data_IF_271284916041
#
_entry.id   IF_271284916041
#
_cell.length_a   1.000
_cell.length_b   1.000
_cell.length_c   1.000
_cell.angle_alpha   90.00
_cell.angle_beta   90.00
_cell.angle_gamma   90.00
#
_symmetry.space_group_name_H-M   'P 1'
#
loop_
_entity.id
_entity.type
_entity.pdbx_description
1 polymer ?
#
# COMPACT_ATOMS: atom_id res chain seq x y z
N UNK A 1 9.91 11.69 -1.11
CA UNK A 1 8.50 11.72 -0.35
C UNK A 1 7.62 12.47 0.31
N UNK A 2 6.65 13.15 0.21
CA UNK A 2 6.29 14.17 0.92
C UNK A 2 6.08 14.11 2.26
N UNK A 3 6.20 13.11 3.04
CA UNK A 3 6.69 13.45 4.28
C UNK A 3 7.88 13.34 4.73
N UNK A 4 8.42 12.63 4.05
CA UNK A 4 10.38 13.23 4.44
C UNK A 4 10.68 14.28 3.82
N UNK A 5 10.15 15.16 2.69
CA UNK A 5 10.24 16.25 2.48
C UNK A 5 9.85 17.51 3.47
N UNK A 6 8.81 17.51 4.45
CA UNK A 6 7.98 18.35 5.40
C UNK A 6 9.30 17.83 6.67
N UNK A 7 9.57 16.32 6.81
CA UNK A 7 10.19 16.42 8.11
C UNK A 7 11.76 17.26 7.80
N UNK A 8 12.10 17.08 6.72
CA UNK A 8 13.23 17.50 6.00
C UNK A 8 13.46 19.22 6.12
N UNK A 9 12.33 19.43 5.88
CA UNK A 9 11.90 21.15 5.45
C UNK A 9 12.29 21.38 6.96
N UNK A 10 11.64 21.16 8.00
CA UNK A 10 11.47 21.69 8.99
C UNK A 10 12.49 21.10 10.23
N UNK A 11 13.62 20.29 9.49
CA UNK A 11 15.20 20.18 9.77
C UNK A 11 16.26 21.49 9.25
N UNK A 12 15.77 21.96 8.35
CA UNK A 12 16.78 22.75 7.34
C UNK A 12 16.45 23.97 7.41
N UNK A 13 15.02 24.23 8.00
CA UNK A 13 14.12 25.74 8.39
C UNK A 13 14.01 26.47 6.83
N UNK A 14 13.31 25.69 5.72
CA UNK A 14 13.21 25.73 4.38
C UNK A 14 12.05 25.52 4.37
N UNK A 15 10.83 25.37 5.53
CA UNK A 15 9.02 25.84 5.11
C UNK A 15 8.65 26.68 4.00
N UNK A 16 9.24 28.04 3.95
CA UNK A 16 8.72 28.60 3.44
C UNK A 16 8.35 28.39 1.76
N UNK A 17 9.87 27.46 1.44
CA UNK A 17 10.05 26.92 0.22
C UNK A 17 8.85 25.52 -0.49
N UNK A 18 9.00 25.19 0.72
CA UNK A 18 7.92 24.05 0.82
C UNK A 18 6.09 24.64 0.76
N UNK A 19 6.17 25.51 1.10
CA UNK A 19 4.78 26.17 1.45
C UNK A 19 4.61 26.78 -0.13
N UNK A 20 5.57 27.39 -0.69
CA UNK A 20 5.26 28.05 -1.99
C UNK A 20 5.26 26.99 -3.20
N UNK A 21 5.94 25.78 -3.04
CA UNK A 21 5.71 24.60 -4.19
C UNK A 21 4.13 23.80 -4.02
N UNK A 22 3.64 23.72 -2.83
CA UNK A 22 2.49 22.72 -2.33
C UNK A 22 1.60 23.49 -3.15
N UNK A 23 1.60 24.75 -2.64
CA UNK A 23 0.20 26.04 -3.12
C UNK A 23 -0.03 26.02 -4.50
N UNK A 24 0.81 25.71 -5.46
CA UNK A 24 1.42 25.85 -6.82
C UNK A 24 0.52 24.88 -7.45
N UNK A 25 0.20 23.47 -6.84
CA UNK A 25 -0.20 21.83 -6.95
C UNK A 25 -1.73 22.62 -7.63
N UNK A 26 -1.77 22.25 -9.20
CA UNK A 26 -3.84 21.74 -8.73
C UNK A 26 -3.92 19.81 -8.11
N UNK A 27 -3.07 19.50 -8.39
CA UNK A 27 -3.04 18.33 -7.43
C UNK A 27 -2.19 17.55 -6.52
N UNK A 28 -2.42 17.33 -5.53
CA UNK A 28 -1.55 16.81 -4.45
C UNK A 28 -1.78 15.15 -4.12
N UNK A 29 -1.53 14.48 -4.43
CA UNK A 29 -1.46 13.09 -3.84
C UNK A 29 -0.81 12.73 -2.91
N UNK A 30 -1.42 12.06 -1.82
CA UNK A 30 -0.39 11.66 -0.61
C UNK A 30 -0.71 10.24 -0.26
N UNK A 31 0.58 9.28 -0.17
CA UNK A 31 0.17 8.13 0.27
C UNK A 31 0.57 7.86 1.43
N UNK A 32 -0.25 6.91 2.30
CA UNK A 32 0.35 6.66 3.68
C UNK A 32 0.37 7.60 4.38
N UNK A 33 -0.86 8.10 4.88
CA UNK A 33 -0.52 9.50 5.40
C UNK A 33 -0.38 9.52 6.50
N UNK A 34 -0.87 8.54 7.46
CA UNK A 34 -0.51 7.67 9.16
C UNK A 34 0.79 8.13 9.39
N UNK A 35 1.77 8.14 8.64
CA UNK A 35 3.08 8.45 8.78
C UNK A 35 3.74 9.92 9.29
N UNK A 36 2.65 10.86 8.87
CA UNK A 36 2.98 12.49 8.97
C UNK A 36 2.58 12.41 10.68
N UNK A 37 1.69 11.39 11.25
CA UNK A 37 1.37 12.16 12.21
C UNK A 37 1.83 11.91 13.76
N UNK A 38 1.56 12.24 14.75
CA UNK A 38 2.57 12.09 15.91
C UNK A 38 3.79 12.79 15.94
N UNK A 39 3.79 13.72 15.22
CA UNK A 39 4.93 15.15 15.68
C UNK A 39 3.89 16.44 15.16
N UNK A 40 3.96 17.20 16.18
CA UNK A 40 3.04 18.02 16.16
C UNK A 40 3.03 19.27 14.82
N UNK A 41 5.01 19.56 14.75
CA UNK A 41 5.04 20.24 13.69
C UNK A 41 4.72 19.96 12.27
N UNK A 42 4.87 19.00 12.04
CA UNK A 42 4.85 18.25 10.59
C UNK A 42 2.97 18.06 10.38
N UNK A 43 2.10 17.89 11.26
CA UNK A 43 1.01 18.22 11.37
C UNK A 43 0.53 19.32 11.31
N UNK A 44 0.82 20.42 11.80
CA UNK A 44 0.57 21.81 12.13
C UNK A 44 0.93 22.08 10.16
N UNK A 45 2.38 22.13 9.43
CA UNK A 45 2.37 21.92 8.29
C UNK A 45 1.62 21.57 7.49
N UNK A 46 1.45 20.11 7.47
CA UNK A 46 0.34 19.83 7.08
C UNK A 46 -1.05 20.67 6.97
N UNK A 47 -1.50 20.84 7.73
CA UNK A 47 -2.78 21.40 7.86
C UNK A 47 -2.87 22.53 6.99
N UNK A 48 -1.67 23.54 7.40
CA UNK A 48 -1.75 24.74 6.37
C UNK A 48 -1.84 24.47 4.78
N UNK A 49 -1.07 23.29 4.82
CA UNK A 49 -0.80 23.14 2.86
C UNK A 49 -2.10 22.94 2.47
N UNK A 50 -2.86 21.94 3.61
CA UNK A 50 -4.02 21.08 2.94
C UNK A 50 -4.94 22.22 2.59
N UNK A 51 -5.06 23.39 3.73
CA UNK A 51 -6.02 24.22 3.63
C UNK A 51 -5.87 25.31 2.90
N UNK A 52 -4.58 25.71 1.93
CA UNK A 52 -3.91 26.28 0.81
C UNK A 52 -4.58 25.77 -0.21
N UNK A 53 -4.38 24.37 -0.64
CA UNK A 53 -4.74 23.75 -1.96
C UNK A 53 -6.12 24.07 -2.02
N UNK A 54 -7.08 23.35 -0.40
CA UNK A 54 -8.25 23.76 -0.94
C UNK A 54 -8.88 25.05 -0.98
N UNK A 55 -8.04 25.46 -1.05
CA UNK A 55 -8.87 27.34 -0.36
C UNK A 55 -8.87 27.95 -1.93
N UNK A 56 -7.93 27.33 -2.61
CA UNK A 56 -7.22 27.48 -3.80
C UNK A 56 -8.08 26.32 -4.77
N UNK A 57 -9.35 25.79 -4.23
CA UNK A 57 -10.16 24.91 -4.90
C UNK A 57 -9.08 23.79 -5.88
N UNK A 58 -8.21 23.79 -5.43
CA UNK A 58 -7.19 22.37 -6.08
C UNK A 58 -7.36 20.88 -5.23
N UNK A 59 -7.04 19.88 -5.73
CA UNK A 59 -7.39 18.56 -5.21
C UNK A 59 -6.89 17.83 -4.54
N UNK A 60 -7.03 17.49 -3.52
CA UNK A 60 -5.76 16.63 -2.55
C UNK A 60 -6.69 14.84 -3.12
N UNK A 61 -5.94 13.87 -3.13
CA UNK A 61 -6.42 12.54 -3.15
C UNK A 61 -5.05 11.68 -1.56
N UNK A 62 -5.58 11.68 -1.05
CA UNK A 62 -4.99 11.11 0.52
C UNK A 62 -5.15 9.25 0.47
N UNK A 63 -4.57 8.47 0.78
CA UNK A 63 -4.38 7.33 1.22
C UNK A 63 -4.11 6.81 2.98
N UNK A 64 -4.67 6.05 3.60
CA UNK A 64 -4.40 5.79 5.00
C UNK A 64 -4.72 4.18 5.01
N UNK A 65 -4.23 3.46 6.10
CA UNK A 65 -4.51 2.35 6.10
C UNK A 65 -5.50 2.50 7.26
N UNK A 66 -6.07 3.54 7.93
CA UNK A 66 -7.35 3.77 8.68
C UNK A 66 -8.46 4.84 8.48
N UNK A 67 -9.61 4.43 8.69
CA UNK A 67 -10.47 5.63 8.92
C UNK A 67 -10.08 7.03 9.43
N UNK A 68 -9.99 8.51 8.67
CA UNK A 68 -10.27 9.14 9.82
C UNK A 68 -10.43 9.39 11.44
N UNK A 69 -11.66 8.90 11.29
CA UNK A 69 -11.17 8.65 12.93
C UNK A 69 -11.31 7.95 14.36
N UNK A 70 -10.04 6.98 13.04
CA UNK A 70 -9.19 5.88 13.74
C UNK A 70 -7.55 6.43 13.79
N UNK A 71 -7.54 7.48 13.12
CA UNK A 71 -5.84 8.47 12.94
C UNK A 71 -5.69 8.51 14.47
N UNK A 72 -4.57 8.57 14.98
CA UNK A 72 -3.70 8.83 16.18
C UNK A 72 -3.14 9.67 16.33
N UNK A 73 -3.12 10.76 16.75
CA UNK A 73 -2.00 11.50 17.07
C UNK A 73 -1.99 12.91 15.72
N UNK A 74 -3.49 13.18 15.39
CA UNK A 74 -3.64 13.78 14.29
C UNK A 74 -4.84 15.11 15.08
N UNK A 75 -4.79 16.10 15.18
CA UNK A 75 -6.07 16.92 15.03
C UNK A 75 -7.00 16.98 15.09
N UNK A 76 -8.07 17.11 15.79
CA UNK A 76 -9.51 17.10 15.48
C UNK A 76 -9.97 17.84 14.64
N UNK A 77 -8.75 18.82 13.86
CA UNK A 77 -9.37 19.85 12.99
C UNK A 77 -9.28 19.44 11.94
N UNK A 78 -7.82 18.90 11.60
CA UNK A 78 -7.72 17.74 10.56
C UNK A 78 -8.90 16.45 10.12
N UNK A 79 -9.28 16.14 11.42
CA UNK A 79 -9.96 14.77 10.95
C UNK A 79 -11.34 15.52 10.50
N UNK A 80 -12.18 16.70 10.75
CA UNK A 80 -13.05 17.57 10.45
C UNK A 80 -12.85 17.57 8.76
N UNK A 81 -11.71 17.73 8.29
CA UNK A 81 -11.63 18.15 7.18
C UNK A 81 -11.72 17.03 6.36
N UNK A 82 -10.84 15.95 6.78
CA UNK A 82 -10.29 14.87 5.77
C UNK A 82 -12.31 14.56 5.82
N UNK A 83 -13.30 14.24 6.72
CA UNK A 83 -14.76 13.95 6.78
C UNK A 83 -15.53 14.97 5.92
N UNK A 84 -15.20 16.08 5.97
CA UNK A 84 -15.71 16.85 4.90
C UNK A 84 -15.55 16.54 3.32
N UNK A 85 -14.44 15.82 2.49
CA UNK A 85 -14.45 15.14 1.50
C UNK A 85 -15.25 14.01 1.56
N UNK A 86 -14.64 12.95 0.62
CA UNK A 86 -15.11 12.29 -0.13
C UNK A 86 -13.79 10.85 0.59
N UNK A 87 -15.04 10.29 1.28
CA UNK A 87 -13.47 8.95 2.03
C UNK A 87 -14.70 7.76 1.07
N UNK A 88 -13.63 6.66 1.30
CA UNK A 88 -14.00 5.57 0.51
C UNK A 88 -12.75 4.29 1.28
N UNK A 89 -13.54 3.40 1.72
CA UNK A 89 -13.09 2.11 2.06
C UNK A 89 -12.49 0.94 1.06
N UNK A 90 -11.79 0.46 0.96
CA UNK A 90 -11.36 -0.45 0.23
C UNK A 90 -11.28 -1.47 0.68
N UNK A 91 -11.88 -2.79 0.55
CA UNK A 91 -11.99 -3.66 1.42
C UNK A 91 -10.84 -5.01 0.95
N UNK A 92 -10.50 -5.70 1.64
CA UNK A 92 -10.02 -6.87 0.54
C UNK A 92 -10.46 -7.80 -0.44
N UNK A 93 -10.19 -8.14 -1.72
CA UNK A 93 -10.58 -8.88 -2.63
C UNK A 93 -11.40 -9.97 -2.06
N UNK A 94 -12.30 -10.31 -2.67
CA UNK A 94 -12.96 -11.80 -2.76
C UNK A 94 -12.60 -12.49 -3.85
N UNK A 95 -12.73 -13.83 -3.10
CA UNK A 95 -11.47 -15.08 -3.48
C UNK A 95 -11.71 -14.75 -5.49
N UNK A 96 -12.32 -14.85 -6.19
CA UNK A 96 -12.65 -14.64 -7.34
C UNK A 96 -11.24 -13.44 -7.80
N UNK A 97 -11.92 -12.32 -7.24
CA UNK A 97 -10.84 -11.09 -7.48
C UNK A 97 -9.54 -11.46 -7.15
N UNK A 98 -9.08 -12.11 -5.85
CA UNK A 98 -7.40 -12.31 -5.57
C UNK A 98 -7.23 -13.45 -6.93
N UNK A 99 -7.88 -14.46 -6.83
CA UNK A 99 -7.46 -15.22 -7.73
C UNK A 99 -7.24 -14.81 -9.54
N UNK A 100 -8.04 -13.98 -9.64
CA UNK A 100 -7.57 -12.89 -11.26
C UNK A 100 -6.16 -12.32 -10.80
N UNK A 101 -6.49 -11.73 -9.99
CA UNK A 101 -5.02 -10.64 -9.32
C UNK A 101 -4.21 -11.81 -9.39
N UNK A 102 -3.97 -12.78 -9.08
CA UNK A 102 -2.92 -13.83 -8.62
C UNK A 102 -2.60 -14.46 -10.46
N UNK A 103 -3.59 -14.34 -11.19
CA UNK A 103 -3.31 -15.10 -12.55
C UNK A 103 -2.57 -14.24 -13.23
N UNK A 104 -3.21 -12.49 -13.35
CA UNK A 104 -2.39 -11.94 -14.04
C UNK A 104 -0.90 -11.57 -13.26
N UNK A 105 -0.29 -11.93 -12.22
CA UNK A 105 0.49 -11.54 -11.63
C UNK A 105 1.80 -12.77 -12.21
N UNK A 106 1.15 -13.76 -12.69
CA UNK A 106 1.91 -15.27 -13.15
C UNK A 106 2.26 -14.32 -14.26
N UNK A 107 1.42 -13.80 -15.66
CA UNK A 107 1.31 -13.77 -16.77
C UNK A 107 2.58 -12.78 -16.61
N UNK A 108 2.76 -11.70 -15.52
CA UNK A 108 3.82 -10.52 -15.76
C UNK A 108 5.36 -10.92 -15.36
N UNK A 109 5.18 -11.91 -14.97
CA UNK A 109 6.27 -12.69 -14.40
C UNK A 109 7.06 -13.36 -15.74
N UNK A 110 6.82 -13.30 -17.30
CA UNK A 110 7.10 -13.13 -18.24
C UNK A 110 7.66 -14.32 -18.43
N UNK A 111 7.52 -15.88 -17.97
CA UNK A 111 8.13 -17.26 -17.79
C UNK A 111 6.72 -18.01 -18.74
N UNK A 112 6.84 -17.97 -19.56
CA UNK A 112 5.73 -18.80 -20.31
C UNK A 112 5.55 -20.22 -20.48
N UNK A 113 6.78 -20.60 -19.83
CA UNK A 113 6.69 -22.28 -19.44
C UNK A 113 5.85 -22.42 -18.42
N UNK A 114 6.24 -21.82 -17.30
CA UNK A 114 5.95 -21.87 -15.96
C UNK A 114 4.14 -22.34 -16.10
N UNK A 115 3.96 -23.68 -15.25
CA UNK A 115 2.40 -24.19 -15.01
C UNK A 115 2.48 -24.26 -13.47
N UNK A 116 1.14 -23.26 -13.25
CA UNK A 116 0.89 -23.58 -11.73
C UNK A 116 -0.29 -24.05 -11.67
N UNK A 117 -1.08 -25.23 -11.09
CA UNK A 117 -2.34 -26.31 -11.03
C UNK A 117 -3.12 -25.22 -10.29
N UNK A 118 -4.27 -25.41 -10.72
CA UNK A 118 -5.97 -24.62 -10.22
C UNK A 118 -5.86 -24.39 -8.25
N UNK A 119 -5.67 -25.72 -8.00
CA UNK A 119 -5.38 -26.48 -6.61
C UNK A 119 -4.43 -25.72 -5.75
N UNK A 120 -3.58 -25.29 -6.56
CA UNK A 120 -2.39 -24.42 -5.54
C UNK A 120 -3.01 -22.80 -5.81
N UNK A 121 -3.08 -22.40 -6.73
CA UNK A 121 -3.89 -20.74 -6.84
C UNK A 121 -5.13 -20.75 -6.60
N UNK A 122 -5.99 -22.14 -6.04
CA UNK A 122 -7.08 -21.59 -4.96
C UNK A 122 -6.14 -21.94 -3.18
N UNK A 123 -5.41 -22.54 -3.21
CA UNK A 123 -4.68 -22.33 -1.84
C UNK A 123 -4.33 -21.30 -1.88
N UNK A 124 -3.60 -20.74 -2.23
CA UNK A 124 -2.46 -19.42 -1.93
C UNK A 124 -3.60 -18.48 -1.82
N UNK A 125 -4.94 -18.10 -2.84
CA UNK A 125 -6.08 -17.18 -2.03
C UNK A 125 -6.54 -17.50 -1.11
N UNK A 126 -7.07 -18.78 -0.78
CA UNK A 126 -7.46 -19.31 0.70
C UNK A 126 -7.07 -18.54 1.89
N UNK A 127 -5.69 -18.90 1.80
CA UNK A 127 -4.64 -18.73 3.15
C UNK A 127 -4.18 -17.23 3.06
N UNK A 128 -4.17 -16.38 2.19
CA UNK A 128 -3.50 -15.39 1.64
C UNK A 128 -4.08 -13.76 1.42
N UNK A 129 -5.32 -14.12 0.62
CA UNK A 129 -6.23 -12.98 0.13
C UNK A 129 -6.59 -11.72 0.71
N UNK A 130 -6.48 -11.69 2.54
CA UNK A 130 -6.65 -10.48 2.86
C UNK A 130 -5.45 -9.48 3.10
N UNK A 131 -4.44 -10.03 2.31
CA UNK A 131 -3.16 -9.00 1.96
C UNK A 131 -2.41 -9.61 0.53
N UNK A 132 -2.81 -8.55 -0.30
CA UNK A 132 -2.33 -9.14 -1.69
C UNK A 132 -1.09 -8.82 -1.77
N UNK A 133 -0.30 -7.90 -1.06
CA UNK A 133 1.44 -7.87 -0.85
C UNK A 133 2.09 -9.37 -0.76
N UNK A 134 1.33 -9.90 0.57
CA UNK A 134 1.50 -11.24 1.16
C UNK A 134 1.04 -12.19 -0.22
N UNK A 135 -0.07 -12.21 -0.84
CA UNK A 135 -0.30 -13.41 -1.81
C UNK A 135 0.83 -13.51 -2.91
N UNK A 136 1.14 -12.23 -3.50
CA UNK A 136 1.98 -11.54 -4.34
C UNK A 136 4.18 -12.47 -3.46
N UNK A 137 4.42 -12.01 -2.41
CA UNK A 137 5.54 -12.28 -2.05
C UNK A 137 5.67 -14.11 -1.53
N UNK A 138 4.49 -14.62 -1.35
CA UNK A 138 4.24 -16.12 -1.74
C UNK A 138 4.34 -16.65 -3.23
N UNK A 139 4.08 -15.90 -4.29
CA UNK A 139 4.13 -16.30 -5.71
C UNK A 139 5.66 -16.17 -6.13
N UNK A 140 5.93 -15.01 -5.30
CA UNK A 140 7.63 -14.99 -5.66
C UNK A 140 8.27 -16.02 -5.19
N UNK A 141 7.95 -16.27 -3.97
CA UNK A 141 8.75 -17.25 -3.25
C UNK A 141 8.87 -18.72 -3.96
N UNK A 142 7.53 -19.37 -4.69
CA UNK A 142 6.83 -20.32 -5.62
C UNK A 142 7.87 -20.32 -6.56
N UNK A 143 7.79 -19.27 -6.76
CA UNK A 143 8.34 -19.07 -8.67
C UNK A 143 10.31 -19.22 -8.12
N UNK A 144 10.32 -18.45 -7.22
CA UNK A 144 12.26 -18.42 -7.31
C UNK A 144 12.46 -20.14 -6.14
N UNK A 145 11.67 -20.49 -5.87
CA UNK A 145 12.11 -22.46 -5.42
C UNK A 145 12.01 -22.98 -6.62
N UNK A 146 10.67 -23.09 -7.67
CA UNK A 146 10.91 -23.76 -8.65
C UNK A 146 12.43 -23.28 -10.17
N UNK A 147 12.75 -22.28 -9.95
CA UNK A 147 14.48 -21.88 -10.64
C UNK A 147 15.05 -22.35 -9.93
N UNK A 148 15.18 -22.69 -8.74
CA UNK A 148 16.67 -23.69 -7.94
C UNK A 148 16.04 -24.80 -8.33
N UNK A 149 15.07 -25.38 -8.33
CA UNK A 149 14.81 -27.00 -8.23
C UNK A 149 14.86 -27.15 -10.14
N UNK A 150 14.87 -26.40 -10.81
CA UNK A 150 14.62 -26.11 -12.19
C UNK A 150 13.86 -27.44 -13.01
N UNK A 151 12.64 -26.86 -12.08
CA UNK A 151 10.92 -27.37 -12.37
C UNK A 151 10.00 -26.36 -12.92
N UNK A 152 9.63 -26.25 -14.00
CA UNK A 152 8.46 -25.48 -14.45
C UNK A 152 6.66 -25.83 -13.99
N UNK A 153 6.55 -26.84 -13.39
CA UNK A 153 5.54 -27.36 -13.28
C UNK A 153 5.49 -27.07 -11.61
N UNK A 154 4.61 -26.54 -10.91
CA UNK A 154 4.06 -26.06 -9.50
C UNK A 154 2.42 -27.53 -9.42
N UNK A 155 2.80 -28.03 -8.39
CA UNK A 155 2.06 -28.58 -8.10
C UNK A 155 1.20 -28.57 -6.91
N UNK A 156 0.45 -28.92 -5.62
CA UNK A 156 0.08 -29.59 -4.81
C UNK A 156 1.13 -29.69 -3.95
N UNK A 157 2.02 -30.88 -3.85
CA UNK A 157 3.06 -31.29 -3.29
C UNK A 157 4.72 -30.11 -3.11
N UNK A 158 4.62 -29.90 -4.37
CA UNK A 158 5.67 -29.14 -4.68
C UNK A 158 5.19 -27.40 -4.17
N UNK A 159 3.84 -27.01 -3.52
CA UNK A 159 3.46 -25.77 -3.16
C UNK A 159 3.79 -26.35 -1.83
N UNK A 160 3.17 -27.60 -0.99
CA UNK A 160 3.00 -27.81 0.60
C UNK A 160 4.96 -27.92 0.99
N UNK A 161 5.84 -28.25 0.15
CA UNK A 161 6.92 -28.66 0.69
C UNK A 161 7.66 -26.58 0.99
N UNK A 162 7.35 -25.96 -0.21
CA UNK A 162 7.97 -24.61 -0.10
C UNK A 162 6.97 -24.05 1.32
N UNK A 163 5.77 -23.87 1.61
CA UNK A 163 4.95 -23.33 2.65
C UNK A 163 5.28 -24.25 3.71
N UNK A 164 5.53 -25.21 3.53
CA UNK A 164 5.73 -26.20 5.19
C UNK A 164 7.12 -25.58 6.39
N UNK A 165 8.22 -24.81 5.49
CA UNK A 165 8.93 -24.30 6.27
C UNK A 165 8.81 -22.29 6.93
N UNK A 166 7.93 -22.35 6.55
CA UNK A 166 7.12 -20.95 7.25
C UNK A 166 6.40 -21.14 8.25
N UNK A 167 5.89 -22.58 9.36
CA UNK A 167 5.76 -22.63 10.38
C UNK A 167 6.73 -23.15 11.59
N UNK A 168 7.96 -23.29 10.67
CA UNK A 168 9.60 -23.31 11.16
C UNK A 168 9.95 -22.30 12.05
N UNK A 169 9.59 -20.90 11.91
CA UNK A 169 9.97 -20.00 12.22
C UNK A 169 9.00 -19.07 12.81
N UNK A 170 9.01 -19.54 14.16
CA UNK A 170 8.32 -18.20 15.21
C UNK A 170 9.35 -18.16 16.28
#
# INVERSE_FOLDING_TARGET
>A
DFVDEIINSIKTNTTDEIYSYYRNLDILLIDDIQFLFGKEKSSEMFFHIFNEIINNNHQIVITSDKMPDELQGIEERLISRFKSGLSFGIDPPEFETAKAILEKKIENLGNTDLVITDDVLDFMVMNYCNDIRSLEGQLKRLFFCSIMESTNYIDMNFASEVFKDQKTIK
#
